data_IF_745214742084
#
_entry.id   IF_745214742084
#
_cell.length_a   1.000
_cell.length_b   1.000
_cell.length_c   1.000
_cell.angle_alpha   90.00
_cell.angle_beta   90.00
_cell.angle_gamma   90.00
#
_symmetry.space_group_name_H-M   'P 1'
#
loop_
_entity.id
_entity.type
_entity.pdbx_description
1 polymer ?
#
# COMPACT_ATOMS: atom_id res chain seq x y z
N UNK A 1 2.48 -6.99 3.06
CA UNK A 1 3.78 -6.62 2.74
C UNK A 1 4.27 -7.14 1.82
N UNK A 2 5.00 -7.10 0.75
CA UNK A 2 5.64 -7.39 -0.02
C UNK A 2 7.32 -7.42 0.45
N UNK A 3 7.53 -8.83 0.63
CA UNK A 3 9.20 -9.02 1.45
C UNK A 3 9.85 -9.56 0.54
N UNK A 4 11.47 -9.30 0.86
CA UNK A 4 12.71 -9.55 0.50
C UNK A 4 13.07 -10.70 0.18
N UNK A 5 13.38 -11.72 0.31
CA UNK A 5 14.23 -12.89 0.60
C UNK A 5 15.24 -12.82 1.31
N UNK A 6 16.14 -11.73 1.03
CA UNK A 6 17.21 -11.73 2.19
C UNK A 6 16.61 -10.96 3.60
N UNK A 7 15.74 -10.20 3.55
CA UNK A 7 15.07 -9.89 4.61
C UNK A 7 14.60 -11.31 5.59
N UNK A 8 13.56 -11.79 5.27
CA UNK A 8 12.75 -13.00 5.81
C UNK A 8 13.64 -14.49 6.25
N UNK A 9 14.16 -14.85 4.98
CA UNK A 9 15.51 -16.38 5.27
C UNK A 9 16.01 -15.95 7.00
N UNK A 10 16.75 -14.77 6.89
CA UNK A 10 17.72 -15.09 7.75
C UNK A 10 16.14 -15.08 9.65
N UNK A 11 15.39 -14.20 9.66
CA UNK A 11 14.47 -14.75 10.56
C UNK A 11 13.83 -16.29 10.62
N UNK A 12 13.77 -17.09 9.85
CA UNK A 12 13.41 -18.31 9.34
C UNK A 12 14.53 -19.28 9.90
N UNK A 13 16.18 -18.68 9.66
CA UNK A 13 17.00 -19.67 10.24
C UNK A 13 17.19 -19.22 11.61
N UNK A 14 16.75 -18.34 12.04
CA UNK A 14 16.94 -18.09 13.68
C UNK A 14 16.92 -18.91 14.65
N UNK A 15 17.37 -19.69 15.19
CA UNK A 15 16.95 -20.74 16.66
C UNK A 15 16.07 -19.71 17.77
N UNK A 16 16.93 -17.89 17.90
CA UNK A 16 15.86 -17.08 18.75
C UNK A 16 13.77 -17.40 18.44
N UNK A 17 14.36 -17.05 17.69
CA UNK A 17 12.83 -16.82 16.60
C UNK A 17 11.71 -18.06 16.97
N UNK A 18 11.84 -19.39 17.27
CA UNK A 18 11.31 -20.56 17.53
C UNK A 18 11.32 -20.77 18.73
N UNK A 19 11.84 -20.02 20.16
CA UNK A 19 11.64 -19.94 21.28
C UNK A 19 10.02 -19.01 21.26
N UNK A 20 9.25 -19.00 22.77
CA UNK A 20 8.36 -18.54 22.50
C UNK A 20 8.60 -17.23 23.16
N UNK A 21 7.78 -16.17 22.69
CA UNK A 21 8.38 -14.56 23.07
C UNK A 21 6.98 -14.06 23.48
N UNK A 22 6.64 -14.08 24.86
CA UNK A 22 5.14 -13.29 25.47
C UNK A 22 5.12 -11.88 25.04
N UNK A 23 6.34 -11.18 25.18
CA UNK A 23 6.43 -10.25 24.61
C UNK A 23 5.68 -10.04 23.15
N UNK A 24 6.40 -10.41 22.16
CA UNK A 24 5.99 -10.70 20.77
C UNK A 24 4.48 -11.28 20.23
N UNK A 25 3.85 -11.90 21.37
CA UNK A 25 2.72 -12.72 21.24
C UNK A 25 1.85 -11.29 21.79
N UNK A 26 1.60 -10.81 22.85
CA UNK A 26 0.90 -9.83 23.00
C UNK A 26 1.35 -8.58 22.39
N UNK A 27 2.33 -7.77 21.84
CA UNK A 27 2.17 -6.73 20.84
C UNK A 27 1.68 -7.51 19.47
N UNK A 28 1.68 -8.57 18.98
CA UNK A 28 1.33 -9.42 17.91
C UNK A 28 -0.24 -9.46 18.15
N UNK A 29 -0.89 -9.44 19.23
CA UNK A 29 -2.21 -9.78 19.16
C UNK A 29 -3.24 -8.14 18.94
N UNK A 30 -2.27 -7.31 19.91
CA UNK A 30 -2.56 -5.85 19.74
C UNK A 30 -2.72 -5.14 18.70
N UNK A 31 -1.80 -5.38 17.55
CA UNK A 31 -1.26 -5.13 16.48
C UNK A 31 -2.94 -5.68 15.71
N UNK A 32 -2.75 -7.26 15.54
CA UNK A 32 -3.91 -7.90 14.95
C UNK A 32 -4.82 -7.27 15.25
N UNK A 33 -5.85 -7.03 16.44
CA UNK A 33 -6.86 -6.60 17.34
C UNK A 33 -7.17 -5.21 16.41
N UNK A 34 -6.38 -4.24 16.27
CA UNK A 34 -6.37 -2.79 15.69
C UNK A 34 -6.38 -2.84 14.23
N UNK A 35 -5.51 -4.15 13.62
CA UNK A 35 -5.88 -4.12 11.84
C UNK A 35 -7.64 -5.03 12.02
N UNK A 36 -7.93 -5.23 12.58
CA UNK A 36 -9.18 -6.31 13.12
C UNK A 36 -10.36 -5.34 12.59
N UNK A 37 -10.44 -4.11 13.48
CA UNK A 37 -10.71 -3.18 14.11
C UNK A 37 -10.96 -2.08 13.04
N UNK A 38 -9.73 -2.15 12.65
CA UNK A 38 -9.62 -1.10 10.93
C UNK A 38 -10.37 -1.67 10.02
N UNK A 39 -10.42 -2.81 9.64
CA UNK A 39 -11.19 -3.54 8.58
C UNK A 39 -12.78 -3.62 8.99
N UNK A 40 -12.38 -4.34 9.53
CA UNK A 40 -14.59 -4.39 10.47
C UNK A 40 -15.58 -3.73 10.68
N UNK A 41 -14.82 -2.78 11.20
CA UNK A 41 -15.44 -1.60 11.84
C UNK A 41 -15.49 -0.05 11.08
N UNK A 42 -13.96 0.17 10.40
CA UNK A 42 -13.86 1.65 9.87
C UNK A 42 -14.45 1.35 8.42
N UNK A 43 -13.41 0.55 8.07
CA UNK A 43 -13.60 0.02 6.38
C UNK A 43 -14.86 -0.11 5.77
N UNK A 44 -15.17 -1.12 6.47
CA UNK A 44 -16.67 -1.98 6.38
C UNK A 44 -17.59 -0.48 6.72
N UNK A 45 -18.14 0.00 7.00
CA UNK A 45 -18.96 1.19 7.39
C UNK A 45 -18.75 2.36 6.50
N UNK A 46 -17.33 2.55 6.27
CA UNK A 46 -17.27 3.42 4.92
C UNK A 46 -17.61 3.11 3.56
N UNK A 47 -17.66 1.05 3.32
CA UNK A 47 -17.65 0.61 2.23
C UNK A 47 -19.19 1.06 1.67
N UNK A 48 -20.08 0.90 2.98
CA UNK A 48 -21.30 1.05 2.64
C UNK A 48 -21.88 2.63 1.90
N UNK A 49 -21.92 3.31 2.28
CA UNK A 49 -21.43 4.66 2.06
C UNK A 49 -20.87 4.87 0.11
N UNK A 50 -19.86 4.62 -0.02
CA UNK A 50 -18.69 4.62 -1.53
C UNK A 50 -19.88 3.49 -2.03
N UNK A 51 -19.80 2.19 -1.85
CA UNK A 51 -21.15 1.69 -2.37
C UNK A 51 -22.05 2.46 -3.15
N UNK A 52 -22.81 3.03 -1.87
CA UNK A 52 -24.17 3.40 -2.44
C UNK A 52 -23.99 4.59 -3.51
N UNK A 53 -22.90 5.23 -3.50
CA UNK A 53 -22.70 6.39 -4.16
C UNK A 53 -21.99 6.31 -5.35
N UNK A 54 -21.45 5.02 -5.20
CA UNK A 54 -20.58 4.79 -6.87
C UNK A 54 -21.58 3.54 -7.59
N UNK A 55 -22.31 2.87 -7.18
CA UNK A 55 -22.85 1.56 -7.46
C UNK A 55 -24.24 1.66 -7.71
N UNK A 56 -24.78 2.45 -7.25
CA UNK A 56 -26.43 2.11 -6.58
C UNK A 56 -27.19 3.74 -7.19
N UNK A 57 -26.21 4.83 -6.91
CA UNK A 57 -26.82 6.03 -7.23
C UNK A 57 -27.17 6.12 -8.73
N UNK A 58 -27.92 6.73 -9.47
CA UNK A 58 -27.96 7.04 -10.80
C UNK A 58 -27.62 8.72 -10.68
N UNK A 59 -27.78 9.79 -10.14
CA UNK A 59 -27.36 11.16 -9.69
C UNK A 59 -26.88 10.94 -8.23
N UNK A 60 -26.25 12.01 -8.01
CA UNK A 60 -25.57 12.37 -6.89
C UNK A 60 -25.37 14.37 -6.99
N UNK A 61 -26.22 14.77 -5.27
CA UNK A 61 -25.89 16.38 -5.54
C UNK A 61 -24.41 16.50 -4.98
N UNK A 62 -23.59 17.82 -5.36
CA UNK A 62 -22.36 18.14 -4.48
C UNK A 62 -21.91 17.45 -3.62
N UNK A 63 -22.51 17.55 -2.49
CA UNK A 63 -22.00 16.77 -0.87
C UNK A 63 -22.37 15.49 -1.10
N UNK A 64 -23.32 14.75 -1.86
CA UNK A 64 -23.28 13.53 -1.59
C UNK A 64 -22.26 12.74 -2.56
N UNK A 65 -21.80 13.46 -3.88
CA UNK A 65 -20.80 13.01 -4.13
C UNK A 65 -19.06 13.06 -3.74
N UNK A 66 -19.12 14.03 -2.42
CA UNK A 66 -17.91 14.30 -1.81
C UNK A 66 -18.15 13.54 -0.79
N UNK A 67 -18.94 13.30 -0.45
CA UNK A 67 -19.03 12.07 1.19
C UNK A 67 -18.67 10.70 0.44
N UNK A 68 -19.49 10.37 -0.81
CA UNK A 68 -18.56 9.00 -1.75
C UNK A 68 -17.32 9.27 -2.15
N UNK A 69 -17.07 10.28 -2.49
CA UNK A 69 -15.23 10.24 -2.95
C UNK A 69 -14.39 10.02 -1.42
N UNK A 70 -15.11 10.60 0.19
CA UNK A 70 -14.09 10.52 1.00
C UNK A 70 -14.19 9.05 1.41
N UNK A 71 -15.50 8.61 1.33
CA UNK A 71 -15.78 7.17 2.25
C UNK A 71 -14.93 6.19 1.64
N UNK A 72 -14.77 6.29 -0.20
CA UNK A 72 -14.03 5.19 -0.84
C UNK A 72 -12.46 5.23 -0.60
N UNK A 73 -12.41 6.71 -0.13
CA UNK A 73 -10.88 7.04 0.26
C UNK A 73 -10.67 6.55 1.72
N UNK A 74 -11.04 6.81 2.36
CA UNK A 74 -11.18 5.97 4.03
C UNK A 74 -11.47 4.38 3.75
N UNK A 75 -12.71 4.13 3.13
CA UNK A 75 -12.36 2.58 2.75
C UNK A 75 -11.28 1.89 2.56
N UNK A 76 -10.58 2.02 1.25
CA UNK A 76 -9.64 1.90 0.75
C UNK A 76 -8.11 1.82 2.07
N UNK A 77 -8.29 2.50 2.33
CA UNK A 77 -7.08 3.22 3.42
C UNK A 77 -7.08 2.29 4.55
N UNK A 78 -8.13 2.42 5.27
CA UNK A 78 -8.76 1.04 6.70
C UNK A 78 -8.74 0.11 6.14
N UNK A 79 -9.14 -0.54 4.69
CA UNK A 79 -9.73 -1.35 4.44
C UNK A 79 -7.79 -2.16 4.44
N UNK A 80 -6.90 -1.73 3.53
CA UNK A 80 -5.49 -2.31 3.16
C UNK A 80 -4.80 -1.92 4.80
N UNK A 81 -4.13 -1.13 5.17
CA UNK A 81 -3.87 -1.21 6.35
C UNK A 81 -3.99 -1.43 7.40
N UNK A 82 -5.50 -2.18 7.89
CA UNK A 82 -5.99 -3.15 8.71
C UNK A 82 -5.09 -4.86 8.00
N UNK A 83 -5.41 -4.86 6.80
CA UNK A 83 -4.83 -6.02 6.60
C UNK A 83 -3.34 -6.14 7.03
N UNK A 84 -2.66 -4.97 6.37
CA UNK A 84 -1.45 -4.99 6.85
C UNK A 84 -0.89 -5.23 7.92
N UNK A 85 -1.75 -4.62 9.09
CA UNK A 85 -1.29 -4.39 10.60
C UNK A 85 -1.69 -6.13 10.94
N UNK A 86 -3.15 -6.39 10.33
CA UNK A 86 -3.44 -8.05 10.89
C UNK A 86 -1.77 -8.96 10.28
N UNK A 87 -1.66 -8.76 8.95
CA UNK A 87 -0.19 -9.47 8.77
C UNK A 87 0.73 -9.59 9.46
N UNK A 88 0.96 -8.40 10.24
CA UNK A 88 2.33 -7.85 10.99
C UNK A 88 2.29 -8.28 12.18
N UNK A 89 1.17 -8.50 12.69
CA UNK A 89 0.33 -8.81 14.33
C UNK A 89 0.32 -10.41 14.15
N UNK A 90 -0.19 -11.33 13.16
CA UNK A 90 0.38 -12.63 12.56
C UNK A 90 1.79 -12.99 12.87
N UNK A 91 2.19 -12.29 11.94
CA UNK A 91 3.71 -12.95 12.15
C UNK A 91 4.33 -13.06 12.92
N UNK A 92 4.31 -11.50 14.04
CA UNK A 92 5.00 -11.24 15.39
C UNK A 92 4.64 -12.52 16.62
N UNK A 93 3.54 -12.89 16.43
CA UNK A 93 3.08 -14.41 16.98
C UNK A 93 4.36 -15.08 16.50
N UNK A 94 5.04 -15.41 15.88
CA UNK A 94 6.15 -16.68 15.62
C UNK A 94 7.57 -15.73 15.25
N UNK A 95 7.16 -14.84 16.26
CA UNK A 95 8.63 -14.02 16.28
C UNK A 95 8.87 -13.38 14.42
N UNK A 96 8.36 -13.44 13.49
CA UNK A 96 8.68 -12.87 12.37
C UNK A 96 8.18 -11.16 12.30
N UNK A 97 9.36 -10.24 11.62
CA UNK A 97 8.84 -8.93 11.59
C UNK A 97 8.78 -8.98 10.54
N UNK A 98 7.85 -8.58 10.28
CA UNK A 98 7.27 -7.86 8.40
C UNK A 98 7.63 -5.95 8.60
N UNK A 99 7.72 -6.03 7.28
CA UNK A 99 8.30 -4.37 6.98
C UNK A 99 6.87 -3.40 7.31
N UNK A 100 6.73 -2.59 7.49
CA UNK A 100 5.61 -1.42 7.89
C UNK A 100 5.06 -1.23 5.90
N UNK A 101 3.94 -0.54 5.96
CA UNK A 101 3.34 -0.99 5.09
C UNK A 101 3.14 1.05 4.68
N UNK A 102 2.33 0.73 5.37
CA UNK A 102 1.79 2.69 5.78
C UNK A 102 2.57 3.31 6.53
N UNK A 103 2.67 4.55 6.40
CA UNK A 103 3.01 6.03 7.25
C UNK A 103 2.13 7.51 7.31
N UNK A 104 0.95 6.69 7.76
CA UNK A 104 0.00 8.21 7.50
C UNK A 104 0.00 8.84 6.21
N UNK A 105 -0.61 8.35 5.30
CA UNK A 105 0.01 8.87 3.76
C UNK A 105 -1.11 10.22 3.38
N UNK A 106 -2.07 10.06 3.81
CA UNK A 106 -2.87 11.55 3.91
C UNK A 106 -2.73 12.72 4.64
N UNK A 107 -1.31 12.25 5.57
CA UNK A 107 -0.42 13.68 6.09
C UNK A 107 0.56 13.89 4.85
N UNK A 108 0.81 13.79 3.53
CA UNK A 108 1.60 13.77 2.52
C UNK A 108 1.25 15.69 2.18
N UNK A 109 2.53 16.11 2.00
CA UNK A 109 2.28 17.26 1.46
C UNK A 109 2.21 17.33 0.04
N UNK A 110 2.41 16.23 -0.73
CA UNK A 110 2.87 16.08 -2.06
C UNK A 110 3.07 14.84 -2.68
N UNK A 111 2.55 14.73 -3.99
CA UNK A 111 2.32 13.00 -4.57
C UNK A 111 3.98 12.29 -4.10
N UNK A 112 5.21 12.80 -3.83
CA UNK A 112 5.75 11.68 -3.81
C UNK A 112 6.11 11.79 -2.13
N UNK A 113 6.00 12.57 -1.33
CA UNK A 113 5.55 12.38 -0.13
C UNK A 113 4.76 10.94 0.09
N UNK A 114 3.39 11.42 -0.61
CA UNK A 114 2.27 10.67 -0.43
C UNK A 114 2.61 9.09 -1.19
N UNK A 115 3.59 8.46 -1.99
CA UNK A 115 3.93 7.31 -2.21
C UNK A 115 5.20 7.00 -1.43
N UNK A 116 5.86 7.60 -0.63
CA UNK A 116 6.70 7.24 0.44
C UNK A 116 6.10 6.71 1.76
N UNK A 117 4.74 7.07 1.60
CA UNK A 117 4.02 6.57 3.27
C UNK A 117 2.76 5.74 2.38
N UNK A 118 2.23 5.30 1.35
CA UNK A 118 1.86 4.29 0.98
C UNK A 118 2.30 3.34 0.23
N UNK A 119 1.50 1.94 0.67
CA UNK A 119 2.42 0.72 0.15
C UNK A 119 3.52 1.09 0.00
N UNK A 120 4.38 0.68 1.19
CA UNK A 120 5.55 1.54 1.28
C UNK A 120 6.71 0.10 0.61
N UNK A 121 6.55 -1.31 0.84
CA UNK A 121 6.74 -2.42 0.51
C UNK A 121 6.85 -2.28 -1.01
N UNK A 122 5.41 -2.14 -1.73
CA UNK A 122 5.64 -2.17 -3.07
C UNK A 122 5.77 -0.93 -3.28
N UNK A 123 6.35 0.55 -3.45
CA UNK A 123 6.98 0.87 -4.18
C UNK A 123 8.72 1.10 -3.89
N UNK A 124 8.88 0.28 -2.68
CA UNK A 124 9.91 -0.04 -2.27
C UNK A 124 10.69 -1.33 -3.59
N UNK A 125 9.69 -2.34 -3.77
CA UNK A 125 10.16 -3.20 -4.79
C UNK A 125 9.92 -2.99 -6.08
N UNK A 126 9.27 -1.97 -6.48
CA UNK A 126 9.06 -1.22 -7.90
C UNK A 126 10.22 -0.43 -8.07
N UNK A 127 10.45 -0.01 -7.46
CA UNK A 127 12.21 1.22 -6.98
C UNK A 127 13.20 0.71 -7.34
N UNK A 128 13.61 -0.70 -6.70
CA UNK A 128 14.59 -1.69 -6.92
C UNK A 128 14.66 -2.14 -8.02
N UNK A 129 13.23 -3.25 -8.39
CA UNK A 129 13.82 -4.20 -9.48
C UNK A 129 13.29 -3.39 -10.76
N UNK A 130 12.12 -2.33 -11.03
CA UNK A 130 12.29 -1.31 -12.22
C UNK A 130 12.48 -0.40 -12.33
N UNK A 131 12.06 0.69 -11.55
CA UNK A 131 13.19 2.24 -11.58
C UNK A 131 14.28 2.39 -11.78
N UNK A 132 15.28 1.79 -10.69
CA UNK A 132 16.71 1.78 -10.63
C UNK A 132 17.50 1.12 -11.84
N UNK A 133 16.67 -0.13 -12.36
CA UNK A 133 17.43 -0.30 -13.37
C UNK A 133 16.96 0.42 -14.55
N UNK A 134 15.78 0.77 -14.47
CA UNK A 134 15.93 1.76 -16.13
C UNK A 134 16.37 2.82 -16.04
N UNK A 135 17.05 3.86 -15.11
CA UNK A 135 18.07 4.50 -14.36
C UNK A 135 19.04 4.13 -14.73
N UNK A 136 19.88 3.74 -14.21
CA UNK A 136 20.99 2.78 -14.79
C UNK A 136 21.41 2.40 -15.99
N UNK A 137 19.86 1.81 -16.83
CA UNK A 137 20.43 1.62 -18.59
C UNK A 137 20.80 2.92 -19.13
N UNK A 138 20.49 4.48 -18.79
CA UNK A 138 20.91 5.79 -19.49
C UNK A 138 22.61 6.07 -19.14
N UNK A 139 22.92 6.31 -20.28
CA UNK A 139 24.48 6.71 -20.15
C UNK A 139 24.82 8.03 -19.60
N UNK A 140 23.76 8.88 -19.26
CA UNK A 140 23.46 10.47 -18.48
C UNK A 140 21.64 10.35 -18.00
N UNK A 141 22.05 10.94 -17.01
CA UNK A 141 20.51 10.83 -16.79
C UNK A 141 20.31 12.27 -16.89
N UNK A 142 19.05 12.45 -17.62
CA UNK A 142 18.41 13.75 -17.92
C UNK A 142 16.95 14.10 -16.87
N UNK A 143 16.36 15.24 -16.71
CA UNK A 143 15.03 15.62 -16.35
C UNK A 143 14.15 14.52 -16.77
N UNK A 144 14.43 14.27 -18.02
CA UNK A 144 13.23 13.71 -19.49
C UNK A 144 13.61 11.88 -19.50
N UNK A 145 14.29 11.67 -19.06
CA UNK A 145 14.93 10.25 -18.83
C UNK A 145 14.43 9.82 -17.35
N UNK A 146 14.47 10.57 -16.79
CA UNK A 146 13.88 10.32 -14.94
C UNK A 146 11.99 9.79 -15.16
N UNK A 147 11.51 11.12 -15.84
CA UNK A 147 10.29 11.02 -15.81
C UNK A 147 10.04 9.74 -16.81
N UNK A 148 10.56 9.99 -17.58
CA UNK A 148 10.13 8.70 -18.54
C UNK A 148 10.55 7.64 -17.93
N UNK A 149 11.05 7.27 -16.76
CA UNK A 149 11.74 5.99 -15.91
C UNK A 149 10.46 5.49 -14.88
N UNK A 150 9.89 7.06 -14.52
CA UNK A 150 8.98 6.89 -13.37
C UNK A 150 7.95 6.63 -14.48
N UNK A 151 7.33 7.34 -15.47
CA UNK A 151 5.89 6.87 -16.22
C UNK A 151 5.56 5.54 -16.16
N UNK A 152 7.10 5.17 -16.93
CA UNK A 152 7.05 3.70 -16.85
C UNK A 152 6.99 2.56 -15.80
N UNK A 153 7.56 2.83 -14.95
CA UNK A 153 7.61 2.20 -13.97
C UNK A 153 6.01 2.56 -12.97
N UNK A 154 5.28 3.16 -12.71
CA UNK A 154 4.08 3.41 -12.73
C UNK A 154 2.92 3.30 -13.46
N UNK A 155 3.12 2.49 -14.95
CA UNK A 155 2.18 2.05 -15.95
C UNK A 155 2.75 0.38 -15.68
N UNK A 156 3.91 -0.46 -15.51
CA UNK A 156 3.88 -1.41 -15.20
C UNK A 156 3.50 -1.85 -13.43
N UNK A 157 3.15 -0.78 -12.41
CA UNK A 157 2.57 -1.46 -11.24
C UNK A 157 1.40 -1.29 -11.36
N UNK A 158 0.92 -0.21 -12.37
CA UNK A 158 -0.63 -0.07 -13.09
C UNK A 158 -0.99 -1.77 -13.64
N UNK A 159 -0.53 -1.92 -14.63
CA UNK A 159 -0.74 -3.06 -15.25
C UNK A 159 -0.89 -4.59 -14.17
N UNK A 160 0.04 -4.46 -13.41
CA UNK A 160 0.60 -5.32 -12.28
C UNK A 160 -0.81 -5.42 -11.18
N UNK A 161 -1.67 -4.17 -10.74
CA UNK A 161 -2.84 -4.18 -10.46
C UNK A 161 -4.23 -4.80 -11.01
N UNK A 162 -3.75 -5.03 -12.20
CA UNK A 162 -5.08 -5.60 -12.84
C UNK A 162 -5.08 -5.64 -14.57
N UNK A 163 -5.31 -6.59 -15.33
CA UNK A 163 -5.63 -6.67 -16.91
C UNK A 163 -6.41 -5.83 -17.05
N UNK A 164 -6.49 -4.66 -17.34
CA UNK A 164 -7.45 -3.65 -17.65
C UNK A 164 -6.87 -1.97 -17.83
N UNK A 165 -7.70 -1.75 -19.15
CA UNK A 165 -7.16 -0.25 -19.18
C UNK A 165 -7.68 0.76 -18.29
N UNK A 166 -8.23 0.57 -17.50
CA UNK A 166 -8.34 1.25 -15.62
C UNK A 166 -7.36 1.67 -14.93
N UNK A 167 -6.43 0.11 -15.28
CA UNK A 167 -5.46 0.50 -14.11
C UNK A 167 -3.97 0.77 -15.21
N UNK A 168 -4.07 0.53 -16.64
CA UNK A 168 -3.18 1.96 -17.17
C UNK A 168 -3.02 3.27 -17.29
N UNK A 169 -4.62 3.66 -17.14
CA UNK A 169 -5.15 4.84 -16.83
C UNK A 169 -4.55 5.56 -15.40
N UNK A 170 -4.90 4.73 -14.63
CA UNK A 170 -4.58 4.72 -13.25
C UNK A 170 -2.99 5.11 -12.84
N UNK A 171 -1.83 4.37 -13.59
CA UNK A 171 -0.45 4.56 -13.31
C UNK A 171 0.08 5.57 -13.94
N UNK A 172 -0.68 5.64 -15.70
CA UNK A 172 -0.01 6.82 -16.29
C UNK A 172 0.03 8.04 -15.38
N UNK A 173 -1.59 8.56 -15.19
CA UNK A 173 -2.18 9.50 -14.53
C UNK A 173 -1.23 9.39 -12.85
N UNK A 174 -0.67 8.73 -12.19
CA UNK A 174 0.20 8.85 -10.89
C UNK A 174 1.76 8.97 -11.72
N UNK A 175 2.23 8.28 -12.83
CA UNK A 175 3.57 8.60 -13.34
C UNK A 175 3.76 9.92 -13.88
N UNK A 176 2.12 10.22 -14.33
CA UNK A 176 2.30 11.62 -14.90
C UNK A 176 2.64 12.94 -13.66
N UNK A 177 2.25 12.79 -12.28
CA UNK A 177 1.51 13.44 -11.20
C UNK A 177 2.70 13.86 -10.51
N UNK A 178 3.89 12.69 -11.11
CA UNK A 178 5.15 12.97 -9.95
C UNK A 178 6.31 13.92 -10.87
#
# INVERSE_FOLDING_TARGET
>A
PIVHHKEMMPQFGSIKNKVKNYRNIAMGLFIFSIGLFKKVVIADTFAVWATNGFDVATTLSLFEAWATSLSYTFQLYFDFSGYTDMAIGAALLFNIRLPQNFNSPYKATGMIDFWKRWHMTLTSFITTYIYTPIIKSFDKLTFNKAMLATVVTFLIAGLWHGASWVFVIFGGLHGLGI
#
